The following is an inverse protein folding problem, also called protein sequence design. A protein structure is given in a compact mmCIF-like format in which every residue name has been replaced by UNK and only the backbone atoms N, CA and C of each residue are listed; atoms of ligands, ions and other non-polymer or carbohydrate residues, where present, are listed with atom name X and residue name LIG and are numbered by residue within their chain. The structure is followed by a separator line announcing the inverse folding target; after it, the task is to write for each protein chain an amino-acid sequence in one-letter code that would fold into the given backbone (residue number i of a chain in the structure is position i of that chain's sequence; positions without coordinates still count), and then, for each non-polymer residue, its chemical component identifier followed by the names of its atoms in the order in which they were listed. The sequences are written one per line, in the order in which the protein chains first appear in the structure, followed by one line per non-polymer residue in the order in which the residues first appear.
data_IF_615851874724
#
_entry.id   IF_615851874724
#
_cell.length_a   1.000
_cell.length_b   1.000
_cell.length_c   1.000
_cell.angle_alpha   90.00
_cell.angle_beta   90.00
_cell.angle_gamma   90.00
#
_symmetry.space_group_name_H-M   'P 1'
#
loop_
_entity.id
_entity.type
_entity.pdbx_description
1 polymer ?
#
# COMPACT_ATOMS: atom_id res chain seq x y z
N UNK A 1 -21.17 -9.62 1.52
CA UNK A 1 -21.11 -10.34 2.68
C UNK A 1 -20.46 -11.59 2.87
N UNK A 2 -21.78 -12.61 2.16
CA UNK A 2 -20.96 -14.05 2.54
C UNK A 2 -19.99 -14.55 1.38
N UNK A 3 -20.16 -13.49 0.01
CA UNK A 3 -18.95 -13.89 -1.09
C UNK A 3 -17.43 -13.69 -0.34
N UNK A 4 -17.65 -12.63 0.77
CA UNK A 4 -16.13 -11.84 1.24
C UNK A 4 -15.72 -13.23 1.94
N UNK A 5 -16.35 -13.38 3.09
CA UNK A 5 -16.32 -14.24 3.89
C UNK A 5 -15.99 -15.97 3.43
N UNK A 6 -16.73 -16.42 2.09
CA UNK A 6 -16.25 -17.65 1.35
C UNK A 6 -14.85 -17.31 0.71
N UNK A 7 -14.25 -16.44 0.33
CA UNK A 7 -13.56 -15.99 -0.57
C UNK A 7 -11.81 -15.71 0.78
N UNK A 8 -12.55 -15.37 1.91
CA UNK A 8 -11.45 -15.60 3.43
C UNK A 8 -11.00 -17.01 3.49
N UNK A 9 -12.72 -18.25 3.86
CA UNK A 9 -11.86 -19.44 4.14
C UNK A 9 -11.25 -20.00 2.62
N UNK A 10 -11.33 -19.59 1.21
CA UNK A 10 -10.56 -20.14 0.36
C UNK A 10 -9.26 -19.87 0.10
N UNK A 11 -9.02 -18.11 0.96
CA UNK A 11 -7.37 -17.94 1.38
C UNK A 11 -6.73 -19.38 1.94
N UNK A 12 -7.43 -19.50 2.81
CA UNK A 12 -6.97 -20.45 3.78
C UNK A 12 -6.64 -22.03 3.25
N UNK A 13 -6.97 -22.28 2.30
CA UNK A 13 -7.11 -23.46 1.12
C UNK A 13 -5.75 -23.02 0.43
N UNK A 14 -5.63 -21.82 -0.43
CA UNK A 14 -4.49 -21.59 -0.92
C UNK A 14 -3.14 -21.35 -0.71
N UNK A 15 -2.59 -21.63 0.68
CA UNK A 15 -1.57 -21.71 1.38
C UNK A 15 -0.55 -20.66 1.50
N UNK A 16 0.76 -20.92 1.59
CA UNK A 16 1.75 -19.56 2.42
C UNK A 16 1.57 -17.88 2.12
N UNK A 17 0.88 -17.66 1.08
CA UNK A 17 0.59 -16.55 -0.06
C UNK A 17 -0.85 -15.84 0.58
N UNK A 18 -1.66 -16.33 1.51
CA UNK A 18 -2.78 -15.43 1.77
C UNK A 18 -2.12 -14.58 3.17
N UNK A 19 -2.70 -13.50 3.37
CA UNK A 19 -3.29 -12.25 4.26
C UNK A 19 -4.27 -11.82 4.95
N UNK A 20 -4.41 -11.44 6.15
CA UNK A 20 -5.52 -11.17 6.58
C UNK A 20 -5.30 -10.05 6.87
N UNK A 21 -6.30 -8.81 6.79
CA UNK A 21 -6.01 -7.26 7.13
C UNK A 21 -7.56 -7.32 8.14
N UNK A 22 -7.97 -8.67 9.06
CA UNK A 22 -9.13 -7.92 9.65
C UNK A 22 -10.37 -8.52 9.69
N UNK A 23 -11.32 -8.55 10.26
CA UNK A 23 -12.67 -9.14 9.94
C UNK A 23 -13.03 -7.91 9.40
N UNK A 24 -13.94 -7.69 8.01
CA UNK A 24 -14.60 -7.13 7.50
C UNK A 24 -16.48 -7.61 8.05
N UNK A 25 -17.11 -6.57 8.97
CA UNK A 25 -18.70 -6.34 9.80
C UNK A 25 -19.51 -6.08 8.80
N UNK A 26 -19.04 -5.12 7.09
CA UNK A 26 -19.97 -4.81 5.89
C UNK A 26 -20.25 -3.33 6.38
N UNK A 27 -20.18 -2.93 7.24
CA UNK A 27 -20.47 -2.07 7.87
C UNK A 27 -19.50 -0.85 7.43
N UNK A 28 -19.74 0.24 6.83
CA UNK A 28 -19.02 1.31 6.07
C UNK A 28 -18.26 2.07 7.39
N UNK A 29 -18.11 2.16 8.48
CA UNK A 29 -17.20 2.09 9.76
C UNK A 29 -16.31 1.23 9.58
N UNK A 30 -16.28 -0.19 9.51
CA UNK A 30 -15.67 -1.54 9.29
C UNK A 30 -14.80 -0.95 8.54
N UNK A 31 -15.14 -0.44 7.55
CA UNK A 31 -14.18 -0.61 6.08
C UNK A 31 -13.22 0.91 6.55
N UNK A 32 -13.79 1.92 7.43
CA UNK A 32 -12.76 2.99 7.70
C UNK A 32 -11.70 2.72 8.92
N UNK A 33 -12.46 1.63 9.65
CA UNK A 33 -11.52 1.24 10.32
C UNK A 33 -10.13 0.49 10.28
N UNK A 34 -10.23 -0.29 9.16
CA UNK A 34 -9.58 -1.15 7.99
C UNK A 34 -8.77 -0.19 7.12
N UNK A 35 -8.97 1.31 6.72
CA UNK A 35 -8.25 1.75 6.03
C UNK A 35 -6.69 1.63 6.04
N UNK A 36 -6.38 2.15 7.31
CA UNK A 36 -5.03 2.33 7.90
C UNK A 36 -4.23 1.04 7.16
N UNK A 37 -4.56 -0.28 7.22
CA UNK A 37 -3.96 -1.39 7.36
C UNK A 37 -4.31 -1.92 6.12
N UNK A 38 -5.09 -1.93 5.19
CA UNK A 38 -5.75 -2.06 3.78
C UNK A 38 -4.36 -0.94 2.82
N UNK A 39 -4.89 -0.03 2.92
CA UNK A 39 -3.78 1.16 2.32
C UNK A 39 -1.59 0.79 2.57
N UNK A 40 -1.47 0.46 3.63
CA UNK A 40 -0.34 -0.12 4.28
C UNK A 40 0.14 -1.16 3.49
N UNK A 41 -0.95 -2.49 3.31
CA UNK A 41 -0.74 -3.91 2.84
C UNK A 41 -0.83 -3.70 1.47
N UNK A 42 -1.11 -2.59 0.81
CA UNK A 42 -1.37 -2.20 -0.48
C UNK A 42 0.30 -1.57 -1.02
N UNK A 43 0.85 -0.94 -0.21
CA UNK A 43 2.00 -0.21 -0.80
C UNK A 43 3.17 -1.02 -0.59
N UNK A 44 3.10 -2.08 0.63
CA UNK A 44 4.24 -2.49 1.62
C UNK A 44 4.03 -4.03 1.76
N UNK A 45 3.10 -4.32 1.56
CA UNK A 45 3.36 -6.11 1.58
C UNK A 45 3.59 -6.33 0.23
N UNK A 46 3.91 -7.51 0.25
CA UNK A 46 5.01 -8.55 0.99
C UNK A 46 6.22 -8.13 1.31
N UNK A 47 6.24 -8.44 2.84
CA UNK A 47 7.18 -8.21 3.44
C UNK A 47 8.24 -9.48 3.19
N UNK A 48 9.49 -9.20 3.63
CA UNK A 48 11.02 -10.15 3.78
C UNK A 48 10.69 -10.94 4.18
N UNK A 49 9.88 -11.12 5.41
CA UNK A 49 9.17 -12.45 6.58
C UNK A 49 7.48 -12.56 5.99
N UNK A 50 7.06 -12.11 4.73
CA UNK A 50 6.31 -12.86 4.42
C UNK A 50 6.36 -13.87 3.00
N UNK A 51 7.55 -13.99 2.62
CA UNK A 51 8.13 -14.49 1.12
C UNK A 51 7.52 -16.33 1.49
N UNK A 52 6.92 -16.55 0.60
CA UNK A 52 6.45 -17.45 0.44
C UNK A 52 6.50 -18.55 -0.71
N UNK A 53 7.09 -17.47 -1.95
CA UNK A 53 7.30 -18.09 -3.19
C UNK A 53 8.55 -17.33 -3.75
N UNK A 54 9.26 -17.92 -4.65
CA UNK A 54 10.47 -17.20 -5.37
C UNK A 54 10.10 -15.66 -5.85
N UNK A 55 8.96 -16.16 -6.63
CA UNK A 55 8.01 -14.60 -7.33
C UNK A 55 7.75 -13.98 -6.26
N UNK A 56 7.58 -14.09 -4.73
CA UNK A 56 7.49 -13.13 -3.91
C UNK A 56 8.52 -12.29 -3.48
N UNK A 57 10.14 -12.45 -3.46
CA UNK A 57 11.24 -12.05 -3.32
C UNK A 57 11.61 -10.60 -3.97
N UNK A 58 11.15 -10.68 -5.13
CA UNK A 58 11.34 -9.69 -6.19
C UNK A 58 10.23 -8.93 -5.21
N UNK A 59 8.97 -8.89 -5.21
CA UNK A 59 7.97 -7.73 -4.72
C UNK A 59 8.20 -7.39 -3.43
N UNK A 60 9.10 -8.63 -2.48
CA UNK A 60 9.39 -8.30 -0.83
C UNK A 60 10.51 -7.00 -1.26
N UNK A 61 11.50 -7.58 -1.97
CA UNK A 61 12.47 -6.28 -2.55
C UNK A 61 12.18 -5.04 -2.68
N UNK A 62 11.87 -5.09 -3.77
CA UNK A 62 10.26 -3.65 -4.08
C UNK A 62 9.69 -2.72 -3.09
N UNK A 63 9.18 -3.29 -2.76
CA UNK A 63 8.40 -2.87 -1.42
C UNK A 63 9.14 -2.55 0.04
N UNK A 64 10.52 -3.21 0.33
CA UNK A 64 11.05 -2.69 0.94
C UNK A 64 12.27 -1.73 0.37
N UNK A 65 12.53 -1.35 -0.47
CA UNK A 65 13.19 -0.39 -1.45
C UNK A 65 11.99 1.03 -1.53
N UNK A 66 10.94 0.60 -1.71
CA UNK A 66 9.74 1.94 -1.16
C UNK A 66 9.57 2.04 -0.04
N UNK A 67 9.58 1.58 1.14
CA UNK A 67 9.40 1.54 2.07
C UNK A 67 10.61 2.48 2.97
N UNK A 68 11.97 1.99 2.28
CA UNK A 68 13.09 3.11 3.14
C UNK A 68 13.24 4.30 2.29
N UNK A 69 12.54 4.04 0.77
CA UNK A 69 12.86 5.39 -0.01
C UNK A 69 11.57 6.51 0.89
N UNK A 70 10.43 6.10 0.83
CA UNK A 70 9.59 6.67 1.79
C UNK A 70 10.03 7.28 2.91
N UNK A 71 10.58 6.71 3.92
CA UNK A 71 11.29 6.91 5.41
C UNK A 71 12.51 8.23 5.16
N UNK A 72 13.31 7.79 4.03
CA UNK A 72 14.14 8.85 3.59
C UNK A 72 13.71 9.99 3.21
N UNK A 73 12.96 10.18 2.36
CA UNK A 73 12.17 11.41 1.84
C UNK A 73 11.35 12.04 3.37
N UNK A 74 10.80 11.23 4.05
CA UNK A 74 10.04 12.15 5.32
C UNK A 74 11.14 12.44 6.36
N UNK A 75 12.24 11.82 6.49
CA UNK A 75 13.05 11.82 7.57
C UNK A 75 13.97 13.19 6.99
N UNK A 76 14.44 13.25 5.69
CA UNK A 76 15.25 14.36 4.84
C UNK A 76 14.79 16.22 5.04
N UNK A 77 12.99 15.57 4.77
CA UNK A 77 12.59 16.80 4.85
C UNK A 77 11.96 17.13 6.30
N UNK A 78 11.59 16.52 7.18
CA UNK A 78 10.96 16.57 8.09
C UNK A 78 9.41 16.22 8.18
N UNK A 79 8.82 15.64 8.95
CA UNK A 79 7.32 15.25 8.74
C UNK A 79 6.01 16.20 8.09
N UNK A 80 6.55 17.32 9.47
CA UNK A 80 5.68 19.00 8.93
C UNK A 80 5.57 19.30 7.31
N UNK A 81 7.16 19.56 7.00
CA UNK A 81 7.55 19.76 5.53
C UNK A 81 6.64 18.95 4.36
N UNK A 82 7.28 17.46 4.54
CA UNK A 82 6.78 16.70 3.88
C UNK A 82 4.89 16.71 3.65
N UNK A 83 4.41 16.67 4.27
CA UNK A 83 2.88 17.02 4.12
C UNK A 83 2.22 18.41 3.59
N UNK A 84 3.17 19.46 4.47
CA UNK A 84 3.16 21.14 3.64
C UNK A 84 3.19 21.22 1.64
N UNK A 85 4.31 20.62 1.88
CA UNK A 85 4.63 20.39 0.30
C UNK A 85 3.98 19.91 -0.50
N UNK A 86 3.15 18.26 -0.26
CA UNK A 86 1.97 17.96 -0.96
C UNK A 86 1.03 18.56 -0.59
N UNK A 87 0.65 19.46 -0.12
CA UNK A 87 -0.62 19.83 -0.03
C UNK A 87 -0.31 21.67 -0.74
N UNK A 88 0.56 21.94 -0.98
CA UNK A 88 0.98 23.32 -1.63
C UNK A 88 1.25 23.18 -3.22
N UNK A 89 1.25 21.30 -3.39
CA UNK A 89 1.60 21.70 -4.88
C UNK A 89 0.01 20.34 -5.43
N UNK A 90 -0.65 21.17 -6.36
CA UNK A 90 -1.69 20.33 -7.08
C UNK A 90 -1.52 19.04 -7.22
N UNK A 91 -0.41 18.77 -8.23
CA UNK A 91 0.01 17.16 -8.88
C UNK A 91 0.72 16.32 -7.94
N UNK A 92 1.04 16.95 -6.38
CA UNK A 92 1.34 15.90 -5.88
C UNK A 92 0.39 15.59 -4.74
N UNK A 93 -0.64 16.75 -4.38
CA UNK A 93 -1.73 16.05 -3.69
C UNK A 93 -2.49 15.24 -4.80
N UNK A 94 -2.67 15.51 -6.09
CA UNK A 94 -3.67 14.12 -6.83
C UNK A 94 -2.83 12.78 -6.87
N UNK A 95 -1.77 13.09 -7.14
CA UNK A 95 -0.59 11.87 -6.80
C UNK A 95 -1.01 10.92 -5.62
N UNK A 96 -1.07 11.78 -4.46
CA UNK A 96 -1.26 11.06 -3.66
C UNK A 96 -2.91 10.64 -3.12
N UNK A 97 -3.46 11.58 -3.30
CA UNK A 97 -4.93 11.06 -3.18
C UNK A 97 -5.30 9.72 -3.91
N UNK A 98 -5.33 10.14 -5.34
CA UNK A 98 -5.13 8.94 -6.57
C UNK A 98 -4.14 7.44 -5.65
N UNK A 99 -3.36 7.70 -5.05
CA UNK A 99 -2.12 6.53 -4.30
C UNK A 99 -3.07 5.93 -3.25
N UNK A 100 -3.51 6.80 -2.31
CA UNK A 100 -4.30 6.45 -1.36
C UNK A 100 -6.04 5.77 -1.60
N UNK A 101 -7.05 5.94 -2.37
CA UNK A 101 -7.80 5.31 -2.70
C UNK A 101 -7.95 4.25 -3.45
N UNK A 102 -6.67 4.18 -4.12
CA UNK A 102 -6.75 3.35 -5.14
C UNK A 102 -5.90 1.57 -4.39
N UNK A 103 -4.77 2.66 -3.38
CA UNK A 103 -4.45 1.35 -2.32
C UNK A 103 -5.42 0.60 -1.37
N UNK A 104 -6.24 2.10 -1.20
CA UNK A 104 -7.33 1.34 -0.42
C UNK A 104 -8.17 0.24 -0.69
N UNK A 105 -9.08 0.28 -2.01
CA UNK A 105 -9.41 -0.41 -2.94
C UNK A 105 -8.64 -2.12 -2.76
N UNK A 106 -7.04 -2.02 -3.43
CA UNK A 106 -6.83 -2.94 -3.34
C UNK A 106 -6.50 -3.65 -2.59
N UNK A 107 -5.96 -3.24 -1.06
CA UNK A 107 -6.13 -3.67 0.24
C UNK A 107 -7.25 -4.36 0.34
N UNK A 108 -8.54 -3.88 0.31
CA UNK A 108 -9.55 -4.09 0.72
C UNK A 108 -10.32 -5.30 -0.27
N UNK A 109 -9.47 -5.41 -1.61
CA UNK A 109 -10.35 -6.50 -2.30
C UNK A 109 -9.24 -7.35 -2.84
N UNK A 110 -7.92 -7.74 -2.29
CA UNK A 110 -7.23 -8.58 -2.07
C UNK A 110 -6.61 -9.32 -1.05
N UNK A 111 -6.91 -10.69 -1.12
CA UNK A 111 -6.63 -11.64 0.10
C UNK A 111 -5.32 -12.41 -0.11
N UNK A 112 -4.26 -12.41 -1.37
CA UNK A 112 -3.89 -13.25 -2.10
C UNK A 112 -2.53 -12.03 -2.36
N UNK A 113 -0.67 -12.01 -1.47
CA UNK A 113 0.00 -11.39 -2.37
C UNK A 113 0.27 -11.73 -3.70
N UNK A 114 -0.32 -12.37 -4.44
CA UNK A 114 -0.46 -12.89 -5.60
C UNK A 114 -0.83 -11.55 -6.49
N UNK A 115 -2.12 -11.49 -6.01
CA UNK A 115 -3.08 -10.60 -6.84
C UNK A 115 -2.99 -9.30 -6.14
N UNK A 116 -2.34 -8.73 -4.81
CA UNK A 116 -2.00 -7.71 -4.79
C UNK A 116 -1.00 -7.09 -5.10
N UNK A 117 0.17 -7.81 -5.50
CA UNK A 117 1.23 -7.34 -6.80
C UNK A 117 0.73 -6.48 -8.17
N UNK A 118 -0.01 -7.34 -8.48
CA UNK A 118 -0.75 -7.32 -9.58
C UNK A 118 -1.66 -6.08 -9.68
N UNK A 119 -2.59 -6.07 -8.60
CA UNK A 119 -3.72 -5.19 -8.93
C UNK A 119 -3.22 -3.73 -8.11
N UNK A 120 -1.75 -3.68 -7.75
CA UNK A 120 -0.97 -2.50 -7.48
C UNK A 120 -0.55 -1.11 -8.01
N UNK A 121 -0.31 -2.20 -9.27
CA UNK A 121 0.90 -2.16 -10.42
C UNK A 121 0.38 -0.45 -11.13
N UNK A 122 -1.05 0.34 -11.40
CA UNK A 122 -1.31 1.39 -11.86
C UNK A 122 -1.42 2.67 -10.61
N UNK A 123 -0.99 2.04 -9.71
CA UNK A 123 -0.50 3.22 -8.31
C UNK A 123 0.99 3.65 -8.41
N UNK A 124 2.06 2.70 -8.91
CA UNK A 124 3.45 3.00 -8.65
C UNK A 124 3.70 3.61 -9.38
N UNK A 125 3.21 4.08 -10.54
CA UNK A 125 3.22 5.40 -11.32
C UNK A 125 3.06 7.03 -10.97
N UNK A 126 2.10 6.88 -9.95
CA UNK A 126 2.00 7.80 -9.40
C UNK A 126 2.74 8.13 -7.92
N UNK A 127 2.60 6.69 -7.08
CA UNK A 127 3.47 6.84 -5.75
C UNK A 127 5.21 7.18 -6.06
N UNK A 128 5.67 6.21 -6.95
CA UNK A 128 7.11 6.20 -7.16
C UNK A 128 7.46 7.80 -6.91
N UNK A 129 6.56 9.18 -8.62
CA UNK A 129 7.32 10.24 -8.53
C UNK A 129 6.79 10.95 -7.20
N UNK A 130 5.44 10.21 -6.68
CA UNK A 130 5.36 11.86 -5.21
C UNK A 130 6.68 11.53 -4.85
N UNK A 131 6.95 10.51 -3.96
CA UNK A 131 8.16 10.33 -3.13
C UNK A 131 9.42 11.06 -3.58
N UNK A 132 9.41 10.73 -5.01
CA UNK A 132 11.01 11.34 -5.45
C UNK A 132 11.08 12.69 -5.76
N UNK A 133 10.04 13.60 -6.15
CA UNK A 133 9.68 14.58 -6.05
C UNK A 133 9.64 15.19 -4.83
N UNK A 134 9.54 14.77 -3.56
CA UNK A 134 9.43 15.18 -2.40
C UNK A 134 10.80 15.64 -1.85
N UNK A 135 11.36 14.14 -2.35
CA UNK A 135 12.83 13.90 -1.99
C UNK A 135 13.99 14.81 -2.67
N UNK A 136 13.57 15.10 -3.64
CA UNK A 136 14.19 16.43 -4.95
C UNK A 136 14.32 16.90 -3.92
N UNK A 137 13.22 17.54 -3.67
CA UNK A 137 13.15 19.44 -3.17
C UNK A 137 13.43 19.49 -2.32
N UNK A 138 15.08 20.21 -2.08
CA UNK A 138 15.95 20.16 -0.84
C UNK A 138 15.06 21.11 0.18
N UNK A 139 15.01 20.73 1.28
CA UNK A 139 14.58 21.77 2.26
C UNK A 139 15.06 23.08 2.60
N UNK A 140 15.14 24.36 1.74
CA UNK A 140 15.57 25.22 2.23
C UNK A 140 14.69 26.24 3.04
#
# INVERSE_FOLDING_TARGET
AQVIQQDLLRGEQYGNNSYNIGKLDGTFSGLIRLAPMAIFTAIYRPSITEIGSPAMVLSAIENLGLLLFSLLAITRNGPIKFFKTILSEPILLYALTFTIVFAFGVGIASTNFGALTRYRIPMIPFFFPLIYLIYKKKAN
#
